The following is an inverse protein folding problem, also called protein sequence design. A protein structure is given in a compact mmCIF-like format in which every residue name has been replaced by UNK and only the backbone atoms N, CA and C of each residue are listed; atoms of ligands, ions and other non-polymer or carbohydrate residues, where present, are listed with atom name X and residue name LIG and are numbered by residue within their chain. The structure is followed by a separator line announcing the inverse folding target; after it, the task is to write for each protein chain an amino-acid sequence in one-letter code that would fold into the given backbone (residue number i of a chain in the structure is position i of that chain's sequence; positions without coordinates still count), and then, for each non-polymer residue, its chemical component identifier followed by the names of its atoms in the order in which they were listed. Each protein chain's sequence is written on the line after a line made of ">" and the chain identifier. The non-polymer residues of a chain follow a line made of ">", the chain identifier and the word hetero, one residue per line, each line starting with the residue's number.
data_IF_830981822150
#
_entry.id   IF_830981822150
#
_cell.length_a   1.000
_cell.length_b   1.000
_cell.length_c   1.000
_cell.angle_alpha   90.00
_cell.angle_beta   90.00
_cell.angle_gamma   90.00
#
_symmetry.space_group_name_H-M   'P 1'
#
loop_
_entity.id
_entity.type
_entity.pdbx_description
1 polymer ?
#
# COMPACT_ATOMS: atom_id res chain seq x y z
N UNK A 1 -12.63 -32.63 9.94
CA UNK A 1 -12.02 -32.17 8.97
C UNK A 1 -10.85 -31.70 9.09
N UNK A 2 -10.20 -30.71 10.04
CA UNK A 2 -9.26 -29.20 10.56
C UNK A 2 -8.47 -29.66 11.36
N UNK A 3 -8.60 -31.07 11.85
CA UNK A 3 -7.46 -31.66 13.03
C UNK A 3 -5.87 -31.81 12.96
N UNK A 4 -5.36 -31.83 10.93
CA UNK A 4 -3.99 -32.04 10.42
C UNK A 4 -3.19 -30.55 10.43
N UNK A 5 -3.88 -29.29 10.62
CA UNK A 5 -2.52 -28.12 10.55
C UNK A 5 -1.58 -27.86 12.03
N UNK A 6 -1.31 -28.93 12.40
CA UNK A 6 -0.01 -28.93 13.29
C UNK A 6 1.27 -28.42 12.65
N UNK A 7 1.71 -27.20 12.55
CA UNK A 7 3.04 -27.13 11.88
C UNK A 7 3.83 -28.12 12.30
N UNK A 8 4.60 -28.81 11.46
CA UNK A 8 5.69 -30.00 12.16
C UNK A 8 7.41 -28.97 11.94
N UNK A 9 7.31 -27.84 10.93
CA UNK A 9 8.11 -27.06 11.23
C UNK A 9 8.00 -25.54 11.36
N UNK A 10 9.54 -24.87 11.86
CA UNK A 10 9.53 -23.83 11.88
C UNK A 10 9.01 -22.94 10.32
N UNK A 11 9.07 -23.88 9.30
CA UNK A 11 8.85 -22.95 7.96
C UNK A 11 7.55 -22.94 8.27
N UNK A 12 6.73 -23.89 7.90
CA UNK A 12 5.61 -24.34 7.73
C UNK A 12 4.38 -23.42 9.00
N UNK A 13 4.86 -23.30 10.39
CA UNK A 13 4.43 -21.92 10.85
C UNK A 13 4.33 -20.88 10.49
N UNK A 14 5.66 -20.45 10.28
CA UNK A 14 5.97 -18.93 9.15
C UNK A 14 4.92 -18.88 8.46
N UNK A 15 5.22 -19.92 7.38
CA UNK A 15 3.61 -19.79 6.40
C UNK A 15 2.48 -19.65 6.39
N UNK A 16 1.84 -20.46 7.45
CA UNK A 16 0.91 -20.04 7.97
C UNK A 16 0.27 -18.97 8.91
N UNK A 17 1.30 -18.54 9.52
CA UNK A 17 1.81 -17.06 10.16
C UNK A 17 0.79 -16.03 9.33
N UNK A 18 1.80 -15.89 7.63
CA UNK A 18 1.55 -15.05 6.81
C UNK A 18 0.54 -15.41 5.95
N UNK A 19 0.23 -16.70 5.89
CA UNK A 19 -1.32 -16.97 4.86
C UNK A 19 -2.16 -16.15 5.88
N UNK A 20 -2.73 -16.69 7.30
CA UNK A 20 -3.81 -16.01 8.26
C UNK A 20 -3.89 -14.98 8.06
N UNK A 21 -2.68 -13.80 8.53
CA UNK A 21 -2.40 -12.20 8.47
C UNK A 21 -2.67 -11.92 7.34
N UNK A 22 -2.87 -12.56 6.13
CA UNK A 22 -2.64 -12.06 4.48
C UNK A 22 -4.32 -12.42 4.28
N UNK A 23 -5.17 -13.45 4.92
CA UNK A 23 -6.03 -13.69 4.42
C UNK A 23 -6.81 -12.87 5.81
N UNK A 24 -6.82 -12.74 6.13
CA UNK A 24 -7.42 -11.54 7.40
C UNK A 24 -7.55 -10.17 7.07
N UNK A 25 -6.36 -9.99 6.40
CA UNK A 25 -6.32 -8.24 5.90
C UNK A 25 -7.19 -8.45 4.60
N UNK A 26 -6.88 -9.27 3.62
CA UNK A 26 -8.18 -9.20 2.46
C UNK A 26 -9.61 -9.44 3.08
N UNK A 27 -9.70 -10.40 3.78
CA UNK A 27 -11.46 -10.20 4.15
C UNK A 27 -11.86 -8.96 5.01
N UNK A 28 -11.30 -8.03 5.55
CA UNK A 28 -11.80 -7.16 6.17
C UNK A 28 -12.12 -6.28 5.37
N UNK A 29 -11.77 -5.77 3.49
CA UNK A 29 -12.71 -4.88 3.11
C UNK A 29 -13.44 -5.21 2.54
N UNK A 30 -13.61 -6.62 2.11
CA UNK A 30 -14.49 -7.69 1.83
C UNK A 30 -15.58 -7.32 2.70
N UNK A 31 -15.91 -7.93 3.92
CA UNK A 31 -16.43 -7.40 5.24
C UNK A 31 -17.23 -6.09 5.41
N UNK A 32 -16.77 -5.33 5.10
CA UNK A 32 -16.99 -4.02 5.40
C UNK A 32 -17.36 -3.42 3.88
N UNK A 33 -17.07 -4.09 2.78
CA UNK A 33 -17.92 -3.12 1.86
C UNK A 33 -19.26 -3.05 1.06
N UNK A 34 -20.71 -4.09 2.22
CA UNK A 34 -21.70 -3.49 2.15
C UNK A 34 -21.96 -2.06 2.57
N UNK A 35 -21.30 -1.92 3.81
CA UNK A 35 -21.43 -0.72 4.49
C UNK A 35 -20.67 0.38 3.39
N UNK A 36 -19.46 -0.11 2.87
CA UNK A 36 -18.97 1.55 2.52
C UNK A 36 -19.83 1.53 0.63
N UNK A 37 -20.21 0.57 0.45
CA UNK A 37 -21.19 0.59 -0.69
C UNK A 37 -22.76 1.18 -0.42
N UNK A 38 -23.13 1.77 0.74
CA UNK A 38 -24.06 2.68 1.13
C UNK A 38 -23.53 3.64 1.35
N UNK A 39 -22.32 4.44 1.83
CA UNK A 39 -21.40 5.28 1.78
C UNK A 39 -21.15 5.80 1.00
N UNK A 40 -20.61 5.05 -0.33
CA UNK A 40 -19.89 6.05 -1.09
C UNK A 40 -20.66 5.36 -2.59
N UNK A 41 -20.69 5.85 -3.71
CA UNK A 41 -21.16 5.93 -4.65
C UNK A 41 -20.51 5.43 -5.91
N UNK A 42 -20.57 4.37 -6.96
CA UNK A 42 -19.53 3.99 -7.70
C UNK A 42 -18.94 4.83 -8.61
N UNK A 43 -19.29 5.73 -8.59
CA UNK A 43 -18.25 6.71 -8.91
C UNK A 43 -16.98 7.31 -8.56
N UNK A 44 -17.19 7.44 -6.93
CA UNK A 44 -16.06 7.51 -5.90
C UNK A 44 -14.75 6.12 -5.91
N UNK A 45 -15.85 4.80 -6.18
CA UNK A 45 -14.71 3.78 -6.55
C UNK A 45 -14.20 3.68 -7.53
N UNK A 46 -14.65 4.10 -8.37
CA UNK A 46 -13.65 4.36 -10.20
C UNK A 46 -12.84 5.66 -9.45
N UNK A 47 -12.74 6.62 -9.04
CA UNK A 47 -11.83 7.60 -8.61
C UNK A 47 -10.28 6.71 -8.10
N UNK A 48 -11.09 6.18 -6.84
CA UNK A 48 -10.36 5.03 -6.28
C UNK A 48 -9.31 4.24 -6.93
N UNK A 49 -10.21 3.63 -8.09
CA UNK A 49 -9.71 2.68 -8.73
C UNK A 49 -8.27 3.59 -9.68
N UNK A 50 -8.90 4.70 -9.97
CA UNK A 50 -7.94 4.85 -10.95
C UNK A 50 -6.55 5.70 -10.56
N UNK A 51 -6.72 6.11 -9.22
CA UNK A 51 -5.66 6.67 -8.51
C UNK A 51 -4.79 5.33 -7.70
N UNK A 52 -5.44 4.46 -7.43
CA UNK A 52 -4.70 3.11 -7.14
C UNK A 52 -3.83 2.52 -8.65
N UNK A 53 -4.33 2.54 -9.42
CA UNK A 53 -3.72 2.06 -10.61
C UNK A 53 -2.51 3.34 -11.42
N UNK A 54 -2.59 4.69 -11.04
CA UNK A 54 -1.64 5.69 -11.38
C UNK A 54 -0.55 5.21 -10.21
N UNK A 55 -0.82 5.25 -8.73
CA UNK A 55 -0.01 5.48 -8.10
C UNK A 55 1.12 3.62 -8.15
N UNK A 56 0.47 2.46 -8.25
CA UNK A 56 0.83 1.26 -8.32
C UNK A 56 1.97 1.39 -9.75
N UNK A 57 1.79 2.07 -10.81
CA UNK A 57 2.85 2.53 -12.01
C UNK A 57 3.37 3.28 -11.30
N UNK A 58 3.54 4.12 -10.75
CA UNK A 58 4.28 4.89 -10.47
C UNK A 58 5.23 4.59 -9.61
N UNK A 59 4.81 3.75 -8.32
CA UNK A 59 5.80 3.47 -6.94
C UNK A 59 6.56 2.20 -7.83
N UNK A 60 5.83 1.36 -8.89
CA UNK A 60 6.71 0.26 -9.49
C UNK A 60 8.36 0.67 -9.88
N UNK A 61 7.77 1.73 -10.81
CA UNK A 61 8.93 2.48 -11.37
C UNK A 61 9.86 3.61 -10.27
N UNK A 62 9.22 4.04 -9.41
CA UNK A 62 9.71 4.67 -8.21
C UNK A 62 11.16 3.99 -7.19
N UNK A 63 10.41 2.81 -7.43
CA UNK A 63 11.40 1.64 -6.48
C UNK A 63 12.34 0.91 -7.72
N UNK A 64 12.82 0.90 -8.63
CA UNK A 64 13.22 0.18 -9.57
C UNK A 64 13.36 -0.91 -9.37
N UNK A 65 12.47 -1.73 -8.76
CA UNK A 65 12.47 -3.10 -8.55
C UNK A 65 13.85 -3.43 -7.62
N UNK A 66 14.71 -2.29 -6.70
CA UNK A 66 15.68 -2.57 -6.32
C UNK A 66 15.15 -3.25 -4.72
N UNK A 67 13.83 -3.16 -4.35
CA UNK A 67 13.41 -3.90 -3.06
C UNK A 67 13.61 -5.53 -3.34
N UNK A 68 13.48 -5.71 -4.10
CA UNK A 68 13.96 -7.19 -4.79
C UNK A 68 14.86 -7.70 -4.32
N UNK A 69 16.56 -6.68 -4.65
CA UNK A 69 17.47 -7.08 -4.58
C UNK A 69 17.69 -7.07 -2.82
N UNK A 70 17.38 -6.84 -2.50
CA UNK A 70 17.30 -6.81 -0.54
C UNK A 70 17.74 -7.93 -0.11
N UNK A 71 17.54 -9.37 -0.65
CA UNK A 71 17.71 -10.62 -0.70
C UNK A 71 18.78 -11.32 -1.01
N UNK A 72 19.62 -10.64 -1.67
CA UNK A 72 20.79 -11.27 -2.45
C UNK A 72 22.13 -11.04 -1.59
N UNK A 73 21.85 -10.17 -0.98
CA UNK A 73 23.74 -10.02 -0.36
C UNK A 73 24.04 -10.86 0.64
N UNK A 74 24.87 -11.64 1.06
CA UNK A 74 25.30 -12.65 2.40
C UNK A 74 25.03 -11.85 3.60
N UNK A 75 25.49 -10.57 3.67
CA UNK A 75 25.92 -9.59 4.94
C UNK A 75 24.44 -8.76 4.90
N UNK A 76 23.84 -8.44 6.38
CA UNK A 76 23.31 -7.35 6.27
C UNK A 76 23.73 -5.92 6.51
N UNK A 77 24.46 -5.93 6.39
CA UNK A 77 24.90 -4.36 5.95
C UNK A 77 24.71 -3.91 4.87
N UNK A 78 24.85 -4.81 3.53
CA UNK A 78 24.74 -4.81 2.08
C UNK A 78 23.40 -4.65 2.02
N UNK A 79 22.58 -5.49 2.73
CA UNK A 79 21.07 -5.47 2.33
C UNK A 79 20.90 -4.18 2.85
N UNK A 80 21.18 -4.13 3.95
CA UNK A 80 20.92 -1.94 4.57
C UNK A 80 20.83 -1.34 3.55
N UNK A 81 21.85 -1.22 3.11
CA UNK A 81 22.41 -0.30 1.86
C UNK A 81 21.21 0.15 0.74
N UNK A 82 21.34 -1.76 0.23
CA UNK A 82 20.28 -1.44 -1.00
C UNK A 82 18.75 -1.07 0.05
N UNK A 83 18.46 -0.98 0.72
CA UNK A 83 17.23 -0.69 1.45
C UNK A 83 17.46 0.96 1.76
N UNK A 84 18.14 1.30 2.43
CA UNK A 84 18.67 2.89 1.85
C UNK A 84 18.73 3.43 0.36
N UNK A 85 19.37 2.86 -0.62
CA UNK A 85 19.43 3.27 -1.59
C UNK A 85 18.10 3.05 -2.73
N UNK A 86 17.20 2.23 -2.20
CA UNK A 86 15.67 1.77 -2.29
C UNK A 86 14.95 2.72 -1.79
N UNK A 87 15.15 3.53 -0.60
CA UNK A 87 14.53 4.28 -0.31
C UNK A 87 14.58 6.00 -0.24
N UNK A 88 15.93 6.04 -1.02
CA UNK A 88 16.48 7.49 -1.95
C UNK A 88 16.12 7.36 -3.12
N UNK A 89 16.02 6.16 -3.51
CA UNK A 89 15.66 6.62 -5.28
C UNK A 89 14.31 6.80 -5.00
N UNK A 90 13.45 5.84 -4.37
CA UNK A 90 11.84 6.68 -4.39
C UNK A 90 11.85 7.75 -3.71
N UNK A 91 12.38 8.33 -3.22
CA UNK A 91 12.45 9.72 -2.69
C UNK A 91 12.30 10.96 -3.64
N UNK A 92 13.71 10.47 -4.68
CA UNK A 92 13.95 11.20 -5.64
C UNK A 92 12.87 11.23 -6.75
N UNK A 93 12.15 10.03 -6.86
CA UNK A 93 11.03 9.38 -8.28
C UNK A 93 10.14 10.00 -7.30
N UNK A 94 9.49 10.01 -6.34
CA UNK A 94 8.32 11.09 -5.63
C UNK A 94 8.39 12.29 -5.84
N UNK A 95 9.78 13.52 -5.81
CA UNK A 95 10.18 14.49 -6.14
C UNK A 95 9.94 14.71 -7.11
N UNK A 96 9.98 14.19 -8.46
CA UNK A 96 10.16 13.88 -10.26
C UNK A 96 8.30 13.96 -10.31
N UNK A 97 8.22 12.86 -9.78
CA UNK A 97 6.79 13.36 -9.87
C UNK A 97 5.77 14.21 -9.37
N UNK A 98 5.92 14.97 -7.95
CA UNK A 98 5.43 16.30 -7.80
C UNK A 98 5.46 17.00 -8.52
N UNK A 99 6.36 17.37 -9.50
CA UNK A 99 7.10 18.23 -10.44
C UNK A 99 6.24 18.03 -11.49
N UNK A 100 6.49 16.83 -11.81
CA UNK A 100 5.72 16.47 -12.91
C UNK A 100 3.93 16.68 -13.02
N UNK A 101 3.46 16.48 -11.32
CA UNK A 101 1.89 16.87 -11.50
C UNK A 101 1.41 18.37 -10.96
N UNK A 102 2.82 19.11 -10.64
CA UNK A 102 2.73 20.40 -10.85
C UNK A 102 2.09 21.03 -12.35
N UNK A 103 3.19 20.36 -12.84
CA UNK A 103 3.12 21.09 -14.41
C UNK A 103 2.11 20.97 -15.49
N UNK A 104 2.01 19.37 -15.29
CA UNK A 104 0.61 18.28 -16.40
C UNK A 104 -0.66 18.43 -15.89
N UNK A 105 -1.20 18.71 -14.18
CA UNK A 105 -2.01 18.23 -13.48
C UNK A 105 -3.26 17.82 -14.88
N UNK A 106 -3.82 19.47 -15.32
CA UNK A 106 -4.68 19.03 -15.94
C UNK A 106 -4.87 18.57 -17.64
N UNK A 107 -3.59 18.26 -18.11
CA UNK A 107 -3.02 16.92 -19.27
C UNK A 107 -3.58 16.02 -18.85
N UNK A 108 -3.02 15.26 -17.58
CA UNK A 108 -3.40 14.04 -16.86
C UNK A 108 -4.55 13.82 -16.46
N UNK A 109 -5.56 14.62 -16.11
CA UNK A 109 -7.06 14.49 -15.36
C UNK A 109 -7.46 14.27 -17.03
N UNK A 110 -7.13 14.86 -17.89
CA UNK A 110 -8.57 15.28 -19.42
C UNK A 110 -7.95 13.82 -19.79
N UNK A 111 -6.48 13.46 -19.98
CA UNK A 111 -6.03 12.32 -20.49
C UNK A 111 -6.59 10.78 -19.81
N UNK A 112 -7.03 11.12 -17.97
CA UNK A 112 -7.62 9.70 -17.54
C UNK A 112 -9.45 9.96 -17.36
N UNK A 113 -9.90 11.36 -18.04
CA UNK A 113 -11.44 11.18 -18.40
C UNK A 113 -12.07 11.42 -16.84
N UNK A 114 -11.36 11.88 -16.08
CA UNK A 114 -11.92 12.30 -14.77
C UNK A 114 -11.75 13.25 -14.02
N UNK A 115 -12.45 14.05 -14.31
CA UNK A 115 -12.38 15.75 -13.01
C UNK A 115 -11.87 15.19 -12.26
N UNK A 116 -12.44 14.35 -11.27
CA UNK A 116 -12.67 14.37 -9.77
C UNK A 116 -11.25 14.03 -9.31
N UNK A 117 -10.24 13.38 -10.32
CA UNK A 117 -8.96 13.05 -9.64
C UNK A 117 -7.59 14.16 -9.56
N UNK A 118 -7.90 15.06 -10.15
CA UNK A 118 -7.31 16.40 -10.36
C UNK A 118 -6.48 16.41 -8.72
N UNK A 119 -7.64 16.63 -7.95
CA UNK A 119 -7.09 17.06 -6.83
C UNK A 119 -6.35 15.72 -6.17
N UNK A 120 -6.32 15.05 -6.31
CA UNK A 120 -5.73 13.22 -5.71
C UNK A 120 -4.61 13.35 -6.35
N UNK A 121 -4.09 14.32 -7.57
CA UNK A 121 -3.05 13.93 -8.31
C UNK A 121 -1.61 14.11 -7.11
N UNK A 122 -2.01 15.56 -6.59
CA UNK A 122 -0.99 16.19 -5.35
C UNK A 122 -0.47 15.56 -4.40
N UNK A 123 -1.60 14.35 -4.26
CA UNK A 123 -1.12 13.30 -3.24
C UNK A 123 -0.33 12.00 -3.97
N UNK A 124 -0.36 11.66 -5.03
CA UNK A 124 0.56 10.83 -5.41
C UNK A 124 1.71 10.91 -5.29
N UNK A 125 2.67 11.59 -5.01
CA UNK A 125 4.07 11.60 -4.77
C UNK A 125 4.06 11.08 -3.52
N UNK A 126 3.41 11.59 -2.16
CA UNK A 126 3.27 11.33 -1.09
C UNK A 126 3.12 9.33 -1.05
N UNK A 127 1.55 9.24 -2.10
CA UNK A 127 1.73 7.58 -1.89
C UNK A 127 2.84 7.01 -2.32
N UNK A 128 3.23 7.19 -3.50
CA UNK A 128 4.40 6.62 -4.24
C UNK A 128 6.05 6.81 -2.81
N UNK A 129 6.09 7.64 -2.10
CA UNK A 129 7.05 7.38 -1.02
C UNK A 129 6.86 6.59 -0.52
N UNK A 130 5.46 6.63 0.50
CA UNK A 130 4.82 5.76 1.15
C UNK A 130 5.28 4.32 1.06
N UNK A 131 4.44 3.97 -0.15
CA UNK A 131 4.94 2.53 -0.55
C UNK A 131 5.91 2.09 -1.17
N UNK A 132 6.96 2.77 -1.24
CA UNK A 132 8.38 2.26 -1.67
C UNK A 132 9.30 2.22 -0.18
N UNK A 133 8.66 2.82 1.17
CA UNK A 133 9.32 2.83 2.14
C UNK A 133 8.32 1.60 2.57
N UNK A 134 7.39 1.14 2.83
CA UNK A 134 6.78 0.27 2.93
C UNK A 134 7.45 -1.34 2.16
N UNK A 135 7.55 -1.17 0.96
CA UNK A 135 7.98 -2.09 0.43
C UNK A 135 9.63 -2.58 0.64
N UNK A 136 10.60 -1.72 1.04
CA UNK A 136 11.81 -2.05 1.36
C UNK A 136 11.72 -2.39 2.61
N UNK A 137 10.64 -2.04 3.54
CA UNK A 137 10.59 -2.63 5.16
C UNK A 137 10.24 -4.13 5.34
N UNK A 138 9.02 -4.24 3.99
CA UNK A 138 9.02 -5.96 3.89
C UNK A 138 9.65 -6.49 3.44
N UNK A 139 10.53 -6.10 2.94
CA UNK A 139 11.57 -7.17 1.90
C UNK A 139 12.83 -7.62 3.18
N UNK A 140 13.18 -6.15 3.80
CA UNK A 140 13.84 -6.26 5.02
C UNK A 140 13.58 -7.11 5.90
N UNK A 141 12.20 -6.74 6.86
CA UNK A 141 11.27 -7.80 7.37
C UNK A 141 11.37 -9.46 6.63
N UNK A 142 11.41 -9.46 5.45
CA UNK A 142 10.86 -10.79 4.90
C UNK A 142 12.39 -11.31 5.34
N UNK A 143 13.16 -10.93 4.84
CA UNK A 143 14.78 -11.23 4.88
C UNK A 143 15.17 -11.69 6.52
N UNK A 144 14.95 -10.88 7.12
CA UNK A 144 15.01 -10.95 8.97
C UNK A 144 13.59 -12.63 9.24
N UNK A 145 12.64 -12.95 8.57
CA UNK A 145 12.04 -14.02 8.99
C UNK A 145 10.92 -13.35 9.81
N UNK A 146 10.80 -11.98 10.33
CA UNK A 146 10.24 -11.01 10.92
C UNK A 146 8.38 -11.39 10.93
N UNK A 147 7.80 -12.35 10.42
CA UNK A 147 6.67 -12.76 9.39
C UNK A 147 5.88 -12.73 10.22
N UNK A 148 5.38 -12.71 12.20
CA UNK A 148 4.54 -12.06 12.46
C UNK A 148 4.82 -10.47 12.87
N UNK A 149 5.47 -10.05 12.30
CA UNK A 149 5.80 -8.47 12.50
C UNK A 149 4.95 -7.92 11.24
N UNK A 150 5.19 -8.85 10.27
CA UNK A 150 4.39 -8.92 8.54
C UNK A 150 3.12 -9.14 8.60
N UNK A 151 2.49 -9.72 9.23
CA UNK A 151 1.38 -10.47 9.17
C UNK A 151 0.21 -9.44 10.29
N UNK A 152 1.58 -8.86 11.31
CA UNK A 152 0.43 -7.98 11.76
C UNK A 152 0.20 -6.33 11.33
N UNK A 153 1.65 -6.08 10.41
CA UNK A 153 1.36 -4.32 9.74
C UNK A 153 0.37 -4.88 8.39
N UNK A 154 0.36 -6.33 8.09
CA UNK A 154 -1.13 -6.14 6.57
C UNK A 154 -2.47 -6.45 7.68
N UNK A 155 -2.56 -6.79 8.98
CA UNK A 155 -3.53 -6.79 9.14
C UNK A 155 -3.91 -5.41 9.51
N UNK A 156 -3.25 -4.43 10.17
CA UNK A 156 -3.03 -2.87 10.31
C UNK A 156 -3.40 -2.08 9.48
N UNK A 157 -2.51 -2.08 8.35
CA UNK A 157 -3.06 -1.62 7.10
C UNK A 157 -4.47 -1.55 6.63
N UNK A 158 -4.94 -2.77 6.78
CA UNK A 158 -6.06 -2.88 6.29
C UNK A 158 -7.13 -2.28 7.37
N UNK A 159 -6.86 -2.91 8.75
CA UNK A 159 -8.18 -2.50 9.33
C UNK A 159 -8.06 -1.16 9.56
N UNK A 160 -7.10 -0.48 10.09
CA UNK A 160 -6.84 1.22 9.80
C UNK A 160 -7.59 1.68 8.90
N UNK A 161 -7.06 1.06 7.50
CA UNK A 161 -7.70 1.51 6.32
C UNK A 161 -8.91 1.55 6.26
N UNK A 162 -9.39 0.39 5.79
CA UNK A 162 -10.98 -0.13 6.39
C UNK A 162 -11.84 0.91 7.19
N UNK A 163 -11.04 1.15 8.64
CA UNK A 163 -11.74 1.77 9.42
C UNK A 163 -11.86 3.27 9.09
N UNK A 164 -10.71 4.41 8.67
CA UNK A 164 -10.55 5.28 8.04
C UNK A 164 -11.24 5.43 7.04
N UNK A 165 -11.50 4.67 6.37
CA UNK A 165 -12.61 5.09 5.20
C UNK A 165 -13.75 5.03 5.80
N UNK A 166 -14.47 3.99 6.73
CA UNK A 166 -15.66 3.91 7.10
C UNK A 166 -15.66 5.51 7.83
N UNK A 167 -15.17 6.10 8.53
CA UNK A 167 -15.16 7.38 9.75
C UNK A 167 -15.53 8.37 8.13
N UNK A 168 -14.89 8.63 7.82
CA UNK A 168 -14.80 9.39 6.70
C UNK A 168 -16.00 9.76 5.44
N UNK A 169 -16.52 8.75 5.03
CA UNK A 169 -17.62 8.09 4.98
C UNK A 169 -18.77 8.48 5.01
N UNK A 170 -18.40 7.88 6.89
CA UNK A 170 -19.77 8.58 7.77
C UNK A 170 -20.05 9.93 7.98
N UNK A 171 -18.61 10.64 7.59
CA UNK A 171 -18.96 12.06 7.96
C UNK A 171 -18.94 12.64 6.44
N UNK A 172 -19.79 12.24 5.26
CA UNK A 172 -20.03 12.43 4.38
C UNK A 172 -18.68 12.87 3.12
N UNK A 173 -17.59 12.61 3.47
CA UNK A 173 -16.84 12.76 2.21
C UNK A 173 -16.87 11.70 1.47
N UNK A 174 -16.75 11.90 0.34
CA UNK A 174 -16.77 11.03 -1.13
C UNK A 174 -15.51 10.73 -1.59
N UNK A 175 -14.86 10.46 -2.50
CA UNK A 175 -13.67 10.19 -3.01
C UNK A 175 -12.63 10.02 -2.19
N UNK A 176 -12.62 11.20 -1.44
CA UNK A 176 -11.24 11.30 -0.79
C UNK A 176 -11.22 10.04 0.40
N UNK A 177 -12.39 10.17 1.28
CA UNK A 177 -12.26 8.89 2.25
C UNK A 177 -12.05 8.33 2.15
N UNK A 178 -12.21 7.54 0.83
CA UNK A 178 -11.61 5.83 0.79
C UNK A 178 -9.60 6.59 -0.02
N UNK A 179 -9.51 7.03 -0.57
CA UNK A 179 -8.22 7.57 -0.68
C UNK A 179 -6.87 7.88 0.76
N UNK A 180 -7.73 8.85 1.24
CA UNK A 180 -7.14 9.19 2.58
C UNK A 180 -7.49 7.80 3.38
N UNK A 181 -8.43 7.31 3.90
CA UNK A 181 -8.31 6.22 4.52
C UNK A 181 -7.17 5.47 3.92
N UNK A 182 -6.74 4.71 2.69
CA UNK A 182 -5.81 3.70 2.13
C UNK A 182 -4.53 4.33 2.53
N UNK A 183 -4.21 5.54 2.53
CA UNK A 183 -2.78 6.59 2.77
C UNK A 183 -2.74 6.27 4.15
N UNK A 184 -3.85 6.41 5.27
CA UNK A 184 -3.60 6.39 6.51
C UNK A 184 -3.71 4.75 6.85
N UNK A 185 -3.89 4.00 6.26
CA UNK A 185 -3.73 2.99 5.88
C UNK A 185 -2.23 2.13 5.94
N UNK A 186 -1.77 2.73 4.88
CA UNK A 186 0.25 2.30 4.29
C UNK A 186 1.32 2.98 5.73
N UNK A 187 0.12 4.49 5.90
CA UNK A 187 1.53 4.84 7.16
C UNK A 187 1.47 4.36 8.47
N UNK A 188 0.60 3.58 8.74
CA UNK A 188 0.37 2.85 10.55
C UNK A 188 1.09 1.79 9.91
N UNK A 189 1.30 1.14 8.65
CA UNK A 189 1.89 -0.21 8.80
C UNK A 189 3.18 -0.27 8.28
N UNK A 190 3.49 1.04 7.91
CA UNK A 190 5.64 1.08 7.37
C UNK A 190 5.91 1.91 8.66
#
# INVERSE_FOLDING_TARGET
>A
MIRSLKPKSEFSHNVITLMTGTTLAQAIPIAISPILTRLYTPEDFGVLALYMAVTALVSAIATGRYELAIMLPKNDVDAANIVALTITVTSMISLVTLSVVMIYNTEITLLLGNPEISNWLYIVPLTVFLTGVYQSLNYWSNRKKHYKRLSTSRVLQSGTGAGASLSMGGAGFSSGGLIIGQIVGQSVAT
#
